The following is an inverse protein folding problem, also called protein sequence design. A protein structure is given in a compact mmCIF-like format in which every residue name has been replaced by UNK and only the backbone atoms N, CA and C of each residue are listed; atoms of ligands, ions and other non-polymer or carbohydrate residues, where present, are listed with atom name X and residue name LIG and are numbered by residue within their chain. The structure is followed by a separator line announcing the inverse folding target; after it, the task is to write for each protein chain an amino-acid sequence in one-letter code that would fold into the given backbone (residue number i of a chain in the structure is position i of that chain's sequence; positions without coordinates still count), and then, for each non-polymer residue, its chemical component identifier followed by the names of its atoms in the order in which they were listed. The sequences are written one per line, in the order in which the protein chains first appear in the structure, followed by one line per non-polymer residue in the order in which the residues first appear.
data_IF_959326224303
#
_entry.id   IF_959326224303
#
_cell.length_a   1.000
_cell.length_b   1.000
_cell.length_c   1.000
_cell.angle_alpha   90.00
_cell.angle_beta   90.00
_cell.angle_gamma   90.00
#
_symmetry.space_group_name_H-M   'P 1'
#
loop_
_entity.id
_entity.type
_entity.pdbx_description
1 polymer ?
#
# COMPACT_ATOMS: atom_id res chain seq x y z
N UNK A 1 11.29 -17.79 15.29
CA UNK A 1 10.63 -17.99 14.13
C UNK A 1 9.15 -18.52 15.07
N UNK A 2 7.83 -17.67 14.18
CA UNK A 2 6.82 -17.92 15.00
C UNK A 2 6.34 -19.41 14.24
N UNK A 3 5.41 -19.56 15.25
CA UNK A 3 4.57 -20.73 15.08
C UNK A 3 3.18 -20.25 14.84
N UNK A 4 2.21 -21.41 13.73
CA UNK A 4 1.05 -21.50 13.04
C UNK A 4 0.41 -20.84 14.04
N UNK A 5 0.31 -21.29 15.36
CA UNK A 5 -0.77 -20.70 16.47
C UNK A 5 -0.17 -19.41 16.89
N UNK A 6 0.69 -18.66 16.87
CA UNK A 6 1.50 -17.38 17.32
C UNK A 6 1.37 -16.21 16.13
N UNK A 7 1.18 -17.03 14.64
CA UNK A 7 0.64 -16.12 13.27
C UNK A 7 -1.00 -15.70 13.30
N UNK A 8 -2.01 -17.17 13.92
CA UNK A 8 -3.29 -16.96 13.63
C UNK A 8 -3.74 -15.68 14.95
N UNK A 9 -2.65 -15.91 16.16
CA UNK A 9 -3.01 -15.27 17.18
C UNK A 9 -3.14 -13.72 16.80
N UNK A 10 -2.00 -13.21 16.16
CA UNK A 10 -1.43 -12.04 16.19
C UNK A 10 -2.67 -11.29 14.73
N UNK A 11 -2.45 -12.29 13.31
CA UNK A 11 -3.89 -12.21 12.44
C UNK A 11 -5.45 -11.63 13.58
N UNK A 12 -6.04 -12.44 14.32
CA UNK A 12 -7.05 -12.10 15.00
C UNK A 12 -7.18 -10.71 15.55
N UNK A 13 -6.27 -10.38 16.49
CA UNK A 13 -5.85 -9.25 17.47
C UNK A 13 -5.41 -8.11 16.09
N UNK A 14 -4.86 -8.38 15.34
CA UNK A 14 -4.87 -7.38 14.28
C UNK A 14 -5.95 -6.83 13.56
N UNK A 15 -6.95 -8.06 13.07
CA UNK A 15 -8.27 -7.84 12.55
C UNK A 15 -9.18 -7.16 13.87
N UNK A 16 -8.99 -7.50 14.81
CA UNK A 16 -10.04 -6.85 16.32
C UNK A 16 -9.18 -5.21 16.22
N UNK A 17 -8.11 -4.68 15.98
CA UNK A 17 -7.26 -4.19 16.06
C UNK A 17 -8.26 -2.70 15.15
N UNK A 18 -8.11 -2.83 13.97
CA UNK A 18 -8.44 -2.38 12.43
C UNK A 18 -10.69 -2.14 12.97
N UNK A 19 -11.25 -3.40 13.46
CA UNK A 19 -12.69 -3.12 13.09
C UNK A 19 -13.08 -2.21 14.43
N UNK A 20 -12.25 -2.29 15.55
CA UNK A 20 -12.59 -1.18 16.49
C UNK A 20 -12.30 0.45 16.35
N UNK A 21 -10.79 0.51 15.39
CA UNK A 21 -10.42 1.70 15.07
C UNK A 21 -10.76 2.26 13.73
N UNK A 22 -11.56 1.55 12.93
CA UNK A 22 -11.68 1.46 11.70
C UNK A 22 -10.69 2.57 10.87
N UNK A 23 -9.16 2.63 10.55
CA UNK A 23 -8.51 3.17 10.27
C UNK A 23 -8.44 3.47 8.67
N UNK A 24 -8.38 4.53 8.23
CA UNK A 24 -7.98 4.73 6.80
C UNK A 24 -6.89 4.23 6.27
N UNK A 25 -6.93 3.40 5.06
CA UNK A 25 -6.28 2.61 4.46
C UNK A 25 -6.55 3.30 3.24
N UNK A 26 -5.14 4.01 3.21
CA UNK A 26 -5.08 4.48 1.51
C UNK A 26 -4.52 3.49 0.71
N UNK A 27 -5.02 3.54 -0.74
CA UNK A 27 -4.52 2.56 -2.14
C UNK A 27 -4.09 3.75 -3.15
N UNK A 28 -2.85 2.97 -3.66
CA UNK A 28 -2.41 3.81 -5.39
C UNK A 28 -2.39 1.95 -6.02
N UNK A 29 -3.55 1.56 -6.67
CA UNK A 29 -3.04 0.44 -6.92
C UNK A 29 -3.67 0.45 -8.58
N UNK A 30 -3.61 -1.14 -9.45
CA UNK A 30 -3.83 -0.85 -10.61
C UNK A 30 -5.74 -1.16 -10.81
N UNK A 31 -5.70 -0.96 -12.02
CA UNK A 31 -7.22 -0.65 -12.60
C UNK A 31 -8.14 -2.00 -12.42
N UNK A 32 -7.35 -3.28 -12.66
CA UNK A 32 -8.33 -4.94 -12.72
C UNK A 32 -8.73 -4.69 -11.46
N UNK A 33 -8.12 -4.41 -10.52
CA UNK A 33 -8.41 -5.18 -8.71
C UNK A 33 -8.85 -3.99 -8.20
N UNK A 34 -8.89 -2.67 -8.43
CA UNK A 34 -8.94 -1.59 -7.10
C UNK A 34 -10.47 -1.83 -6.30
N UNK A 35 -11.61 -2.41 -7.25
CA UNK A 35 -12.57 -2.88 -6.32
C UNK A 35 -13.12 -3.82 -5.54
N UNK A 36 -11.74 -4.84 -5.92
CA UNK A 36 -11.35 -5.85 -5.12
C UNK A 36 -10.94 -5.68 -3.75
N UNK A 37 -9.86 -5.06 -3.79
CA UNK A 37 -9.06 -3.93 -2.46
C UNK A 37 -9.79 -3.48 -2.06
N UNK A 38 -10.49 -2.59 -2.80
CA UNK A 38 -11.59 -1.43 -1.62
C UNK A 38 -12.94 -2.11 -0.79
N UNK A 39 -13.01 -3.38 -1.51
CA UNK A 39 -13.80 -4.11 -0.92
C UNK A 39 -13.27 -5.30 0.23
N UNK A 40 -11.81 -5.58 0.04
CA UNK A 40 -11.20 -6.33 1.37
C UNK A 40 -11.38 -5.71 2.49
N UNK A 41 -10.97 -4.22 1.92
CA UNK A 41 -10.21 -3.53 3.11
C UNK A 41 -11.46 -2.57 3.96
N UNK A 42 -12.29 -2.72 3.34
CA UNK A 42 -13.93 -2.51 4.08
C UNK A 42 -14.34 -3.82 5.11
N UNK A 43 -14.48 -4.91 4.14
CA UNK A 43 -14.56 -5.91 4.60
C UNK A 43 -13.81 -6.32 6.33
N UNK A 44 -12.18 -6.34 6.62
CA UNK A 44 -12.16 -6.52 7.37
C UNK A 44 -11.97 -5.17 8.82
N UNK A 45 -13.37 -4.07 8.11
CA UNK A 45 -13.32 -3.12 9.08
C UNK A 45 -12.34 -1.89 8.79
N UNK A 46 -12.03 -1.60 7.96
CA UNK A 46 -11.51 -0.07 7.63
C UNK A 46 -11.76 0.23 6.95
N UNK A 47 -11.15 2.02 6.69
CA UNK A 47 -11.76 2.61 5.69
C UNK A 47 -10.50 2.77 4.08
N UNK A 48 -12.03 2.21 3.27
CA UNK A 48 -11.14 2.54 1.81
C UNK A 48 -11.04 3.63 0.95
N UNK A 49 -9.91 4.52 0.78
CA UNK A 49 -9.41 5.30 0.35
C UNK A 49 -8.09 5.13 -1.16
N UNK A 50 -9.18 5.06 -2.44
CA UNK A 50 -8.31 4.46 -3.63
C UNK A 50 -8.20 6.34 -4.26
N UNK A 51 -6.61 6.68 -4.73
CA UNK A 51 -6.37 8.18 -4.96
C UNK A 51 -5.18 7.75 -6.01
N UNK A 52 -4.80 8.52 -6.90
CA UNK A 52 -4.27 8.47 -8.27
C UNK A 52 -3.20 10.26 -8.33
N UNK A 53 -3.78 11.03 -7.54
CA UNK A 53 -2.66 12.27 -7.90
C UNK A 53 -1.74 12.44 -6.43
N UNK A 54 -0.73 13.57 -6.86
CA UNK A 54 0.30 13.42 -6.17
C UNK A 54 -0.10 13.95 -4.54
N UNK A 55 -1.15 14.92 -4.36
CA UNK A 55 -1.36 15.45 -3.05
C UNK A 55 -2.15 14.72 -2.32
N UNK A 56 -3.29 14.29 -3.43
CA UNK A 56 -3.98 13.34 -2.71
C UNK A 56 -3.27 11.94 -2.00
N UNK A 57 -1.89 11.91 -2.50
CA UNK A 57 -1.31 10.38 -1.91
C UNK A 57 -0.23 10.78 -0.59
N UNK A 58 0.33 11.96 -0.97
CA UNK A 58 0.71 12.51 0.38
C UNK A 58 0.28 13.00 1.38
N UNK A 59 -1.53 13.42 1.11
CA UNK A 59 -2.60 13.54 2.27
C UNK A 59 -2.84 11.88 2.79
N UNK A 60 -2.91 10.73 2.24
CA UNK A 60 -3.28 9.92 2.61
C UNK A 60 -1.79 9.12 3.36
N UNK A 61 -0.77 8.93 2.92
CA UNK A 61 0.94 9.45 3.80
C UNK A 61 0.39 9.79 5.05
N UNK A 62 0.31 10.93 5.62
CA UNK A 62 0.12 11.60 6.82
C UNK A 62 -1.03 11.14 7.31
N UNK A 63 -2.24 11.18 6.82
CA UNK A 63 -3.52 10.74 7.58
C UNK A 63 -3.99 9.91 8.03
N UNK A 64 -3.51 8.52 7.24
CA UNK A 64 -3.93 7.17 7.20
C UNK A 64 -3.46 6.34 8.11
N UNK A 65 -3.50 5.27 8.33
CA UNK A 65 -3.00 4.20 8.80
C UNK A 65 -1.99 3.29 8.37
N UNK A 66 -2.15 3.25 7.14
CA UNK A 66 -1.23 2.63 6.25
C UNK A 66 -1.83 2.44 5.29
N UNK A 67 -0.46 2.24 4.02
CA UNK A 67 -1.13 2.86 2.74
C UNK A 67 -0.25 1.18 2.01
N UNK A 68 -1.18 1.11 0.92
CA UNK A 68 -0.82 -0.13 -0.16
C UNK A 68 -0.74 0.66 -1.64
N UNK A 69 0.87 0.42 -1.78
CA UNK A 69 1.06 0.84 -3.45
C UNK A 69 1.08 -0.37 -4.23
N UNK A 70 0.77 -0.84 -5.58
CA UNK A 70 0.70 -2.06 -6.20
C UNK A 70 0.48 -1.13 -7.83
N UNK A 71 1.93 -1.50 -8.40
CA UNK A 71 2.48 -0.85 -9.83
C UNK A 71 1.88 -2.13 -11.10
N UNK A 72 0.82 -2.46 -11.04
CA UNK A 72 0.28 -3.54 -11.89
C UNK A 72 -0.41 -2.58 -13.20
N UNK A 73 -0.85 -1.39 -13.10
CA UNK A 73 -1.16 -0.58 -14.09
C UNK A 73 -0.58 0.99 -13.73
N UNK A 74 0.02 1.08 -14.86
CA UNK A 74 0.98 2.27 -14.13
C UNK A 74 0.59 3.62 -15.10
N UNK A 75 -0.25 4.78 -14.68
CA UNK A 75 -0.65 6.11 -15.41
C UNK A 75 0.50 6.99 -15.53
N UNK A 76 0.53 8.00 -16.55
CA UNK A 76 1.71 8.74 -17.06
C UNK A 76 1.69 9.24 -15.66
N UNK A 77 0.39 10.25 -14.28
CA UNK A 77 0.67 10.26 -13.45
C UNK A 77 1.86 9.61 -11.76
N UNK A 78 1.42 8.96 -12.42
CA UNK A 78 2.06 7.90 -11.12
C UNK A 78 4.26 7.63 -11.50
N UNK A 79 4.06 8.13 -12.34
CA UNK A 79 5.78 9.25 -11.86
C UNK A 79 5.99 9.89 -10.67
N UNK A 80 4.86 10.85 -10.76
CA UNK A 80 5.04 11.83 -9.81
C UNK A 80 4.47 11.33 -8.21
N UNK A 81 2.95 10.87 -8.58
CA UNK A 81 2.20 10.24 -7.43
C UNK A 81 3.30 9.46 -6.85
N UNK A 82 3.66 8.23 -7.12
CA UNK A 82 4.34 7.08 -6.19
C UNK A 82 5.29 7.27 -5.79
N UNK A 83 6.18 8.18 -6.60
CA UNK A 83 7.88 8.63 -5.62
C UNK A 83 7.16 9.62 -4.12
N UNK A 84 6.56 10.55 -4.34
CA UNK A 84 6.21 11.51 -3.48
C UNK A 84 5.15 10.74 -2.41
N UNK A 85 4.13 9.79 -2.73
CA UNK A 85 3.67 8.87 -1.57
C UNK A 85 4.29 8.18 -0.76
N UNK A 86 5.59 7.64 -1.24
CA UNK A 86 6.25 6.38 -0.89
C UNK A 86 7.88 7.40 0.46
N UNK A 87 7.92 8.70 -0.30
CA UNK A 87 8.80 9.49 0.38
C UNK A 87 7.77 10.08 1.34
N UNK A 88 6.82 10.38 1.43
CA UNK A 88 6.04 10.94 2.73
C UNK A 88 5.70 9.94 3.59
N UNK A 89 5.44 8.69 3.03
CA UNK A 89 5.18 7.49 4.03
C UNK A 89 6.51 7.44 4.83
N UNK A 90 7.80 7.36 4.41
CA UNK A 90 9.00 7.24 4.95
C UNK A 90 9.29 8.45 5.81
N UNK A 91 9.26 9.32 5.24
CA UNK A 91 9.23 10.80 6.11
C UNK A 91 8.41 10.75 7.82
N UNK A 92 6.98 10.15 7.73
CA UNK A 92 6.20 10.13 8.55
C UNK A 92 6.16 8.89 9.37
N UNK A 93 6.80 8.08 9.20
CA UNK A 93 6.87 6.64 9.50
C UNK A 93 6.04 5.68 9.55
N UNK A 94 5.46 5.69 8.61
CA UNK A 94 4.00 5.25 8.41
C UNK A 94 4.24 3.71 7.69
N UNK A 95 3.53 2.84 8.38
CA UNK A 95 3.81 1.48 7.33
C UNK A 95 2.94 1.92 6.02
N UNK A 96 3.71 1.12 5.16
CA UNK A 96 3.15 0.61 3.71
C UNK A 96 3.39 -0.47 2.88
N UNK A 97 2.78 -1.31 2.09
CA UNK A 97 3.28 -2.28 1.53
C UNK A 97 3.05 -1.99 -0.26
N UNK A 98 4.15 -2.63 -0.51
CA UNK A 98 4.60 -2.84 -1.33
C UNK A 98 4.00 -3.97 -2.72
N UNK A 99 3.55 -4.18 -3.44
CA UNK A 99 2.89 -4.96 -4.24
C UNK A 99 3.74 -4.85 -5.69
N UNK A 100 5.02 -5.28 -6.13
CA UNK A 100 5.87 -4.89 -7.37
C UNK A 100 5.41 -5.82 -8.22
N UNK A 101 3.90 -5.60 -8.81
CA UNK A 101 3.62 -6.35 -10.34
C UNK A 101 4.55 -6.38 -11.25
N UNK A 102 4.55 -7.27 -12.06
CA UNK A 102 5.22 -7.15 -13.60
C UNK A 102 6.70 -6.57 -13.63
N UNK A 103 7.58 -7.17 -12.82
CA UNK A 103 9.04 -6.47 -12.40
C UNK A 103 9.49 -6.86 -14.00
N UNK A 104 10.03 -5.77 -14.24
CA UNK A 104 11.14 -5.91 -15.38
C UNK A 104 10.55 -5.66 -16.42
N UNK A 105 8.99 -5.26 -16.70
CA UNK A 105 8.09 -4.62 -18.05
C UNK A 105 8.36 -3.00 -17.68
N UNK A 106 8.82 -2.32 -18.73
CA UNK A 106 9.01 -1.41 -19.05
C UNK A 106 10.03 -0.40 -17.92
N UNK A 107 10.55 0.78 -18.81
CA UNK A 107 11.54 1.94 -17.89
C UNK A 107 11.05 2.09 -16.72
N UNK A 108 9.40 3.20 -16.70
CA UNK A 108 9.20 3.39 -15.46
C UNK A 108 8.91 2.83 -14.63
N UNK A 109 8.22 1.74 -15.07
CA UNK A 109 7.93 0.50 -13.88
C UNK A 109 9.32 0.32 -12.69
N UNK A 110 10.10 0.08 -13.99
CA UNK A 110 11.57 -0.09 -13.07
C UNK A 110 12.32 0.40 -12.60
N UNK A 111 12.25 1.80 -12.65
CA UNK A 111 12.96 3.35 -12.01
C UNK A 111 12.31 3.69 -10.50
N UNK A 112 10.34 2.87 -10.30
CA UNK A 112 10.01 3.24 -9.71
C UNK A 112 10.29 2.48 -8.25
N UNK A 113 10.16 1.16 -9.15
CA UNK A 113 10.75 -0.05 -8.29
C UNK A 113 11.86 0.06 -7.59
N UNK A 114 12.95 0.94 -8.03
CA UNK A 114 14.53 1.06 -7.92
C UNK A 114 14.43 2.27 -6.58
N UNK A 115 13.24 3.57 -6.78
CA UNK A 115 13.46 4.31 -6.01
C UNK A 115 12.78 4.20 -4.46
N UNK A 116 11.80 3.14 -4.57
CA UNK A 116 11.20 2.28 -3.61
C UNK A 116 11.73 1.96 -2.34
N UNK A 117 12.93 1.45 -2.85
CA UNK A 117 14.04 1.31 -1.66
C UNK A 117 14.56 1.91 -0.89
N UNK A 118 14.41 2.99 -1.40
CA UNK A 118 15.10 4.35 -0.42
C UNK A 118 13.76 4.40 0.67
N UNK A 119 12.77 4.18 0.36
CA UNK A 119 11.42 4.49 1.21
C UNK A 119 11.33 3.24 1.98
N UNK A 120 11.93 2.34 2.09
CA UNK A 120 11.67 1.36 3.20
C UNK A 120 10.34 0.65 3.25
N UNK A 121 9.78 0.07 2.28
CA UNK A 121 9.11 -0.79 2.18
C UNK A 121 8.80 -1.56 3.55
N UNK A 122 7.55 -1.08 4.25
CA UNK A 122 7.49 -2.56 5.24
C UNK A 122 7.28 -4.09 5.07
N UNK A 123 6.28 -4.46 3.78
CA UNK A 123 5.69 -5.30 3.42
C UNK A 123 6.14 -5.35 2.02
N UNK A 124 6.95 -5.94 1.50
CA UNK A 124 6.86 -6.56 -0.26
C UNK A 124 5.93 -7.60 -0.38
N UNK A 125 5.18 -7.36 -1.07
CA UNK A 125 4.15 -8.60 -0.80
C UNK A 125 3.89 -9.42 -2.82
N UNK A 126 4.21 -10.44 -3.13
CA UNK A 126 4.06 -10.55 -4.69
C UNK A 126 3.88 -12.10 -5.10
N UNK A 127 3.56 -12.04 -6.14
CA UNK A 127 3.64 -13.96 -6.55
C UNK A 127 4.75 -14.22 -7.24
N UNK A 128 5.02 -15.52 -7.13
CA UNK A 128 7.08 -16.61 -7.22
C UNK A 128 6.76 -16.19 -9.10
#
# INVERSE_FOLDING_TARGET
MYTNEEIKSQVIEAVKKVKSSNPMAGSITNSVTINFVANAQLAVGGSAAMVYLPDEGEFLANAGGATYINVGTLMPIYEETLPRTAKALHEAGKPWVLDPVAIGIGDLRTSLLKQFKEYKPTIIRGNA
#
